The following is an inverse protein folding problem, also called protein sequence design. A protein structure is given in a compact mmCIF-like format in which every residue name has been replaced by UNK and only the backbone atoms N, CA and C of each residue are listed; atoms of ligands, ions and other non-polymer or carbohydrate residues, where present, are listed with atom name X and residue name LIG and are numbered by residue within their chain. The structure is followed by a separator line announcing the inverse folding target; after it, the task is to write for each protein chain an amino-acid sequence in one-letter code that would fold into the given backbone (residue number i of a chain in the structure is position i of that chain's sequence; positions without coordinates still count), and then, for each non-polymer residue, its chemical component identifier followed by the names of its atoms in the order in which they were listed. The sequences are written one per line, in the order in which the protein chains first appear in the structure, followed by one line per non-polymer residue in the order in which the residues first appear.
data_IF_730141833577
#
_entry.id   IF_730141833577
#
_cell.length_a   1.000
_cell.length_b   1.000
_cell.length_c   1.000
_cell.angle_alpha   90.00
_cell.angle_beta   90.00
_cell.angle_gamma   90.00
#
_symmetry.space_group_name_H-M   'P 1'
#
loop_
_entity.id
_entity.type
_entity.pdbx_description
1 polymer ?
#
# COMPACT_ATOMS: atom_id res chain seq x y z
N UNK A 1 16.14 14.17 -10.23
CA UNK A 1 16.68 12.89 -8.89
C UNK A 1 16.04 11.89 -9.07
N UNK A 2 14.46 12.21 -9.01
CA UNK A 2 13.82 10.93 -8.80
C UNK A 2 14.10 10.11 -9.89
N UNK A 3 14.09 10.23 -10.72
CA UNK A 3 14.50 9.11 -12.68
C UNK A 3 15.53 8.22 -12.12
N UNK A 4 17.18 9.34 -11.73
CA UNK A 4 18.31 8.90 -11.67
C UNK A 4 17.76 7.43 -9.90
N UNK A 5 17.31 7.78 -9.31
CA UNK A 5 16.85 7.12 -8.09
C UNK A 5 16.13 5.88 -8.41
N UNK A 6 15.11 5.93 -9.31
CA UNK A 6 14.85 4.75 -10.02
C UNK A 6 15.14 3.94 -10.89
N UNK A 7 16.29 4.73 -11.65
CA UNK A 7 17.21 3.54 -12.37
C UNK A 7 18.34 2.90 -11.68
N UNK A 8 18.81 3.31 -10.46
CA UNK A 8 19.46 3.06 -9.58
C UNK A 8 19.08 1.56 -8.89
N UNK A 9 17.75 1.75 -8.35
CA UNK A 9 16.80 1.03 -7.82
C UNK A 9 16.22 -0.61 -9.05
N UNK A 10 16.29 0.07 -9.83
CA UNK A 10 16.12 -1.25 -11.49
C UNK A 10 18.03 -2.02 -11.16
N UNK A 11 18.64 -1.21 -11.11
CA UNK A 11 20.04 -1.59 -11.19
C UNK A 11 20.39 -3.02 -10.17
N UNK A 12 19.90 -1.99 -9.03
CA UNK A 12 20.00 -3.06 -7.57
C UNK A 12 18.99 -4.19 -7.67
N UNK A 13 17.98 -4.58 -8.64
CA UNK A 13 17.06 -5.53 -8.68
C UNK A 13 17.86 -6.64 -9.73
N UNK A 14 19.05 -5.78 -10.93
CA UNK A 14 18.79 -6.70 -12.15
C UNK A 14 20.39 -7.33 -10.99
N UNK A 15 20.94 -6.70 -10.46
CA UNK A 15 22.25 -7.03 -9.40
C UNK A 15 21.47 -8.40 -8.71
N UNK A 16 20.75 -8.09 -7.96
CA UNK A 16 20.31 -9.01 -7.33
C UNK A 16 19.99 -10.59 -7.98
N UNK A 17 18.72 -10.43 -9.26
CA UNK A 17 18.33 -11.15 -9.85
C UNK A 17 19.66 -11.95 -10.62
N UNK A 18 20.66 -11.11 -11.26
CA UNK A 18 21.93 -12.11 -11.43
C UNK A 18 22.39 -12.91 -10.34
N UNK A 19 22.74 -12.40 -8.98
CA UNK A 19 23.42 -13.01 -8.11
C UNK A 19 22.30 -14.55 -7.93
N UNK A 20 21.00 -14.09 -7.59
CA UNK A 20 20.15 -15.48 -8.32
C UNK A 20 20.29 -16.12 -8.89
N UNK A 21 20.42 -16.03 -10.15
CA UNK A 21 20.83 -16.95 -10.58
C UNK A 21 22.53 -17.72 -10.81
N UNK A 22 23.49 -16.49 -10.60
CA UNK A 22 24.51 -17.08 -10.06
C UNK A 22 24.79 -18.42 -8.83
N UNK A 23 23.79 -17.81 -7.73
CA UNK A 23 23.52 -19.40 -7.27
C UNK A 23 23.01 -20.07 -7.18
N UNK A 24 21.42 -20.02 -8.27
CA UNK A 24 21.18 -21.07 -8.74
C UNK A 24 22.13 -22.48 -9.84
N UNK A 25 23.06 -21.71 -10.48
CA UNK A 25 24.20 -22.72 -11.05
C UNK A 25 25.16 -22.23 -10.39
N UNK A 26 25.33 -22.72 -9.05
CA UNK A 26 26.42 -23.11 -7.89
C UNK A 26 27.59 -22.00 -8.61
N UNK A 27 27.98 -20.92 -9.01
CA UNK A 27 28.62 -20.12 -9.13
C UNK A 27 29.20 -19.28 -8.09
N UNK A 28 30.12 -19.73 -6.99
CA UNK A 28 30.47 -18.63 -5.85
C UNK A 28 31.26 -17.59 -5.80
N UNK A 29 31.99 -17.90 -7.33
CA UNK A 29 32.95 -17.01 -7.81
C UNK A 29 32.06 -15.37 -8.02
N UNK A 30 31.08 -15.65 -9.35
CA UNK A 30 29.78 -14.64 -9.76
C UNK A 30 29.27 -14.00 -8.01
N UNK A 31 28.75 -14.53 -7.60
CA UNK A 31 28.02 -14.42 -5.92
C UNK A 31 28.87 -13.21 -5.39
N UNK A 32 30.14 -13.78 -4.79
CA UNK A 32 31.32 -13.13 -4.03
C UNK A 32 31.69 -11.67 -4.93
N UNK A 33 31.82 -11.64 -6.14
CA UNK A 33 31.89 -11.00 -6.98
C UNK A 33 30.68 -9.54 -7.01
N UNK A 34 30.04 -10.75 -6.83
CA UNK A 34 28.41 -9.20 -7.05
C UNK A 34 28.21 -8.54 -5.69
N UNK A 35 28.54 -9.37 -4.25
CA UNK A 35 28.53 -9.05 -3.54
C UNK A 35 29.72 -7.97 -2.70
N UNK A 36 30.73 -8.09 -3.11
CA UNK A 36 32.00 -7.19 -2.44
C UNK A 36 32.15 -6.39 -3.34
N UNK A 37 31.84 -6.21 -5.00
CA UNK A 37 31.79 -4.69 -5.71
C UNK A 37 30.92 -4.13 -6.29
N UNK A 38 29.51 -4.44 -6.05
CA UNK A 38 28.29 -4.03 -6.25
C UNK A 38 26.91 -3.87 -5.62
N UNK A 39 26.43 -5.19 -4.78
CA UNK A 39 25.57 -4.56 -3.73
C UNK A 39 25.59 -3.82 -2.72
N UNK A 40 26.62 -3.73 -1.66
CA UNK A 40 26.97 -3.34 -1.09
C UNK A 40 26.85 -1.45 -1.43
N UNK A 41 27.73 -1.28 -2.71
CA UNK A 41 27.75 0.14 -3.28
C UNK A 41 26.12 0.69 -3.40
N UNK A 42 25.24 0.02 -4.37
CA UNK A 42 23.98 -0.02 -4.93
C UNK A 42 22.80 0.19 -3.64
N UNK A 43 23.20 -0.20 -2.59
CA UNK A 43 22.30 -0.29 -1.30
C UNK A 43 22.66 1.49 -0.51
N UNK A 44 24.03 2.03 -0.42
CA UNK A 44 24.49 2.97 -0.40
C UNK A 44 24.23 4.19 -1.10
N UNK A 45 23.96 4.26 -2.59
CA UNK A 45 23.98 5.42 -3.73
C UNK A 45 22.56 5.16 -3.35
N UNK A 46 21.48 4.18 -3.10
CA UNK A 46 20.47 4.66 -3.33
C UNK A 46 20.11 4.83 -1.83
N UNK A 47 20.46 4.99 -0.82
CA UNK A 47 20.15 5.68 0.61
C UNK A 47 20.53 7.05 0.22
N UNK A 48 21.68 7.20 0.27
CA UNK A 48 21.65 8.86 -0.19
C UNK A 48 21.70 9.32 -1.03
N UNK A 49 20.93 8.99 -2.38
CA UNK A 49 19.80 9.93 -3.20
C UNK A 49 18.86 9.85 -2.62
N UNK A 50 18.04 8.85 -1.59
CA UNK A 50 16.80 9.10 -0.96
C UNK A 50 16.93 10.38 0.11
N UNK A 51 17.91 10.19 0.61
CA UNK A 51 17.77 11.40 1.68
C UNK A 51 18.23 12.22 1.02
N UNK A 52 18.95 12.60 -0.06
CA UNK A 52 19.25 13.60 -1.13
C UNK A 52 17.74 14.43 -1.48
N UNK A 53 16.74 13.49 -1.92
CA UNK A 53 15.31 14.00 -2.16
C UNK A 53 14.32 14.25 -1.14
N UNK A 54 15.21 13.68 -0.27
CA UNK A 54 13.79 14.13 1.36
C UNK A 54 14.15 15.45 1.80
N UNK A 55 15.75 15.56 1.92
CA UNK A 55 16.06 16.65 2.36
C UNK A 55 15.59 18.33 1.31
N UNK A 56 15.94 17.65 -0.28
CA UNK A 56 15.39 18.58 -1.26
C UNK A 56 13.57 19.06 -1.14
N UNK A 57 12.71 17.93 -0.65
CA UNK A 57 11.44 17.79 -0.71
C UNK A 57 11.16 18.67 0.36
N UNK A 58 11.73 18.36 1.83
CA UNK A 58 11.32 19.09 3.25
C UNK A 58 11.68 20.86 2.90
N UNK A 59 13.07 20.93 2.00
CA UNK A 59 13.17 22.59 1.19
C UNK A 59 12.34 23.09 0.61
N UNK A 60 11.56 22.20 -0.67
CA UNK A 60 10.31 22.76 -1.44
C UNK A 60 8.96 22.62 -0.34
N UNK A 61 8.31 22.34 0.07
CA UNK A 61 7.04 21.31 0.67
C UNK A 61 7.66 20.75 2.26
N UNK A 62 7.17 22.13 3.30
CA UNK A 62 7.35 21.52 4.60
C UNK A 62 6.52 19.52 5.13
N UNK A 63 6.59 19.02 5.90
CA UNK A 63 7.23 18.09 6.14
C UNK A 63 6.74 16.58 5.95
N UNK A 64 5.35 16.29 4.94
CA UNK A 64 4.36 15.50 5.19
C UNK A 64 4.25 14.74 3.91
N UNK A 65 5.26 14.42 2.98
CA UNK A 65 4.69 13.40 1.92
C UNK A 65 5.54 12.68 1.61
N UNK A 66 6.16 12.10 2.20
CA UNK A 66 7.76 10.67 1.77
C UNK A 66 7.14 9.38 2.71
N UNK A 67 6.24 9.18 3.91
CA UNK A 67 5.81 7.91 4.30
C UNK A 67 5.28 6.78 3.49
N UNK A 68 4.43 7.41 2.65
CA UNK A 68 3.21 6.71 1.85
C UNK A 68 3.34 6.11 0.43
N UNK A 69 4.83 5.78 0.74
CA UNK A 69 5.15 5.14 -0.64
C UNK A 69 5.87 3.86 -0.47
N UNK A 70 6.91 3.86 0.39
CA UNK A 70 7.77 2.81 0.69
C UNK A 70 7.37 1.89 1.32
N UNK A 71 6.43 0.87 1.27
CA UNK A 71 6.20 -0.41 1.78
C UNK A 71 6.91 -1.47 0.61
N UNK A 72 7.99 -1.91 1.51
CA UNK A 72 8.70 -2.89 0.70
C UNK A 72 7.01 -4.09 0.97
N UNK A 73 6.71 -4.65 0.05
CA UNK A 73 5.77 -5.44 -0.45
C UNK A 73 5.44 -6.47 1.12
N UNK A 74 4.63 -5.89 2.01
CA UNK A 74 3.90 -6.38 3.29
C UNK A 74 2.38 -6.31 2.72
N UNK A 75 1.72 -6.93 2.33
CA UNK A 75 -0.21 -7.38 2.73
C UNK A 75 -0.65 -5.91 2.84
N UNK A 76 -1.33 -5.71 2.12
CA UNK A 76 -2.48 -4.53 2.49
C UNK A 76 -3.34 -5.66 2.66
N UNK A 77 -3.66 -6.10 3.97
CA UNK A 77 -4.87 -6.47 4.39
C UNK A 77 -5.59 -5.61 5.81
N UNK A 78 -6.28 -5.29 5.44
CA UNK A 78 -7.58 -4.30 6.42
C UNK A 78 -6.85 -3.16 7.11
N UNK A 79 -7.05 -2.23 6.70
CA UNK A 79 -8.41 -1.68 7.55
C UNK A 79 -9.07 0.24 6.94
N UNK A 80 -10.50 -0.12 6.38
CA UNK A 80 -11.08 0.68 5.83
C UNK A 80 -11.00 2.16 6.35
N UNK A 81 -11.04 3.01 5.40
CA UNK A 81 -11.38 4.92 5.68
C UNK A 81 -12.53 4.73 6.32
N UNK A 82 -13.15 5.56 7.60
CA UNK A 82 -14.10 5.88 7.87
C UNK A 82 -13.20 7.37 8.53
N UNK A 83 -13.85 8.78 7.77
CA UNK A 83 -14.24 9.63 8.88
C UNK A 83 -15.70 10.31 8.95
N UNK A 84 -15.82 10.87 9.41
CA UNK A 84 -17.49 11.79 10.08
C UNK A 84 -17.63 11.07 11.68
N UNK A 85 -18.14 11.78 12.83
CA UNK A 85 -18.15 12.98 13.06
C UNK A 85 -18.13 12.86 15.00
N UNK A 86 -17.27 14.20 15.49
CA UNK A 86 -17.91 14.14 16.63
C UNK A 86 -19.47 14.58 17.38
N UNK A 87 -19.76 13.73 18.25
CA UNK A 87 -20.59 13.65 19.70
C UNK A 87 -21.75 15.38 19.09
N UNK A 88 -22.53 14.60 19.87
CA UNK A 88 -23.82 15.10 20.73
C UNK A 88 -24.72 14.21 21.02
N UNK A 89 -25.33 13.63 22.34
CA UNK A 89 -26.54 13.64 22.67
C UNK A 89 -27.09 14.63 23.59
N UNK A 90 -27.90 15.76 23.50
CA UNK A 90 -28.97 16.44 24.55
C UNK A 90 -30.16 15.72 24.70
N UNK A 91 -30.31 15.19 26.03
CA UNK A 91 -31.33 14.96 26.77
C UNK A 91 -32.94 14.49 26.22
N UNK A 92 -33.37 13.55 26.49
CA UNK A 92 -34.49 13.26 26.97
C UNK A 92 -35.70 14.30 26.36
N UNK A 93 -36.70 13.69 26.16
CA UNK A 93 -38.05 13.66 26.43
C UNK A 93 -39.26 12.60 25.96
N UNK A 94 -40.01 11.85 26.34
CA UNK A 94 -40.77 11.50 25.34
C UNK A 94 -41.10 10.14 24.91
N UNK A 95 -41.23 8.96 25.85
CA UNK A 95 -41.94 7.77 25.27
C UNK A 95 -43.19 8.13 25.46
N UNK A 96 -44.39 6.67 25.51
CA UNK A 96 -44.67 6.04 24.18
C UNK A 96 -46.11 6.18 23.77
N UNK A 97 -46.62 5.78 22.75
CA UNK A 97 -47.86 4.96 22.17
C UNK A 97 -47.91 4.17 21.27
N UNK A 98 -47.82 2.81 21.72
CA UNK A 98 -48.81 1.47 21.13
C UNK A 98 -49.19 1.86 19.53
N UNK A 99 -49.30 0.31 18.53
CA UNK A 99 -49.84 0.20 17.38
C UNK A 99 -50.95 -0.26 17.61
N UNK A 100 -51.89 -1.03 16.98
CA UNK A 100 -51.23 -1.59 15.49
C UNK A 100 -51.71 -1.42 14.27
N UNK A 101 -51.25 -1.84 13.55
CA UNK A 101 -51.76 -3.01 12.13
C UNK A 101 -52.95 -2.61 11.56
N UNK A 102 -53.30 -2.80 9.94
CA UNK A 102 -52.47 -3.91 8.96
C UNK A 102 -52.79 -3.38 7.51
N UNK A 103 -51.35 -4.14 6.88
CA UNK A 103 -51.63 -4.05 5.51
C UNK A 103 -52.87 -5.44 5.17
N UNK A 104 -53.21 -5.11 3.71
CA UNK A 104 -53.01 -6.29 2.51
C UNK A 104 -53.54 -5.68 1.27
N UNK A 105 -52.28 -5.89 0.99
CA UNK A 105 -52.59 -6.14 -0.62
C UNK A 105 -51.76 -7.41 -1.28
N UNK A 106 -52.69 -8.33 -1.51
CA UNK A 106 -53.32 -9.24 -2.76
C UNK A 106 -52.04 -9.80 -3.80
N UNK A 107 -51.87 -10.81 -3.36
CA UNK A 107 -51.64 -12.23 -4.61
C UNK A 107 -52.85 -12.09 -5.53
N UNK A 108 -52.61 -12.35 -6.89
CA UNK A 108 -51.56 -13.67 -7.42
C UNK A 108 -50.91 -13.94 -8.66
N UNK A 109 -50.66 -14.81 -9.22
CA UNK A 109 -50.40 -15.83 -10.24
C UNK A 109 -49.44 -15.63 -11.59
N UNK A 110 -48.61 -16.63 -11.71
CA UNK A 110 -48.25 -17.41 -12.87
C UNK A 110 -46.70 -16.16 -13.43
N UNK A 111 -46.53 -17.29 -14.16
CA UNK A 111 -45.88 -18.52 -14.03
C UNK A 111 -44.15 -18.29 -15.23
N UNK A 112 -43.66 -19.81 -14.51
CA UNK A 112 -42.47 -19.90 -15.32
C UNK A 112 -42.47 -20.76 -16.43
N UNK A 113 -40.95 -19.47 -16.56
CA UNK A 113 -40.51 -20.87 -17.96
C UNK A 113 -38.89 -20.17 -18.54
N UNK A 114 -37.82 -21.34 -18.28
CA UNK A 114 -36.43 -20.75 -18.78
C UNK A 114 -36.21 -21.37 -20.01
N UNK A 115 -35.06 -20.73 -20.63
CA UNK A 115 -34.26 -21.52 -22.08
C UNK A 115 -33.51 -22.38 -21.04
#
# INVERSE_FOLDING_TARGET
MEAALALEKNLNQALLDLHSLGSARTDPHLCDFLENHFLDEEVRVIKKMGNHLTNLCRLAAGPRRLWANTSLNGSLSSMARRPLLPGAPTSALHQPASGPSPEPLKKPLGSFVMP
#
